data_IF_499369690778
#
_entry.id   IF_499369690778
#
_cell.length_a   1.000
_cell.length_b   1.000
_cell.length_c   1.000
_cell.angle_alpha   90.00
_cell.angle_beta   90.00
_cell.angle_gamma   90.00
#
_symmetry.space_group_name_H-M   'P 1'
#
loop_
_entity.id
_entity.type
_entity.pdbx_description
1 polymer ?
#
# COMPACT_ATOMS: atom_id res chain seq x y z
N UNK A 1 -0.04 21.75 21.83
CA UNK A 1 -0.39 20.55 20.50
C UNK A 1 -0.20 20.91 19.21
N UNK A 2 0.76 20.73 18.53
CA UNK A 2 1.28 21.14 17.26
C UNK A 2 -0.24 21.03 16.80
N UNK A 3 -0.20 21.96 15.74
CA UNK A 3 -1.61 22.01 14.25
C UNK A 3 -0.92 20.45 13.38
N UNK A 4 -0.19 19.96 13.06
CA UNK A 4 0.66 18.68 12.55
C UNK A 4 -0.09 17.43 13.33
N UNK A 5 0.38 17.31 15.35
CA UNK A 5 -0.14 16.50 15.78
C UNK A 5 -1.52 16.08 15.94
N UNK A 6 -2.92 17.54 15.50
CA UNK A 6 -4.19 17.45 15.48
C UNK A 6 -4.57 16.83 14.13
N UNK A 7 -3.91 17.36 12.96
CA UNK A 7 -4.28 16.46 11.38
C UNK A 7 -3.82 15.34 11.82
N UNK A 8 -2.74 15.17 12.16
CA UNK A 8 -2.36 13.22 12.06
C UNK A 8 -3.55 12.88 12.78
N UNK A 9 -4.13 13.00 13.82
CA UNK A 9 -5.15 12.51 14.57
C UNK A 9 -6.57 12.13 14.17
N UNK A 10 -6.71 13.36 13.34
CA UNK A 10 -7.86 13.39 12.71
C UNK A 10 -7.90 12.11 11.69
N UNK A 11 -7.11 12.12 10.90
CA UNK A 11 -7.19 11.33 9.42
C UNK A 11 -6.86 10.09 9.63
N UNK A 12 -5.69 9.75 11.30
CA UNK A 12 -5.53 8.56 11.61
C UNK A 12 -7.05 7.83 12.15
N UNK A 13 -7.78 8.63 12.92
CA UNK A 13 -9.31 8.37 12.81
C UNK A 13 -9.90 8.11 11.91
N UNK A 14 -10.43 8.50 10.98
CA UNK A 14 -10.73 8.67 9.70
C UNK A 14 -10.40 7.48 9.35
N UNK A 15 -9.36 7.32 8.63
CA UNK A 15 -9.23 5.87 7.87
C UNK A 15 -8.90 4.56 8.92
N UNK A 16 -8.79 4.93 10.24
CA UNK A 16 -8.66 3.54 10.75
C UNK A 16 -10.05 3.15 11.42
N UNK A 17 -11.07 3.93 11.08
CA UNK A 17 -12.98 3.75 10.84
C UNK A 17 -13.08 2.57 9.71
N UNK A 18 -12.49 3.07 8.56
CA UNK A 18 -12.40 2.92 7.70
C UNK A 18 -11.95 0.96 7.75
N UNK A 19 -10.80 1.35 7.66
CA UNK A 19 -9.80 -0.11 8.26
C UNK A 19 -10.63 -1.07 9.15
N UNK A 20 -10.65 -0.73 10.48
CA UNK A 20 -11.77 -1.57 11.68
C UNK A 20 -12.88 -1.73 10.96
N UNK A 21 -13.74 -0.83 10.13
CA UNK A 21 -14.58 -1.88 9.14
C UNK A 21 -14.19 -3.04 8.69
N UNK A 22 -13.88 -2.88 7.51
CA UNK A 22 -12.69 -3.94 7.11
C UNK A 22 -12.33 -5.71 7.53
N UNK A 23 -11.94 -5.16 8.76
CA UNK A 23 -11.60 -5.68 9.94
C UNK A 23 -12.86 -6.55 10.55
N UNK A 24 -13.65 -6.17 10.59
CA UNK A 24 -14.71 -6.36 11.34
C UNK A 24 -15.40 -7.59 10.12
N UNK A 25 -15.67 -6.50 9.27
CA UNK A 25 -16.53 -7.35 7.84
C UNK A 25 -16.00 -9.09 8.00
N UNK A 26 -14.26 -9.02 7.78
CA UNK A 26 -13.41 -10.55 7.55
C UNK A 26 -14.05 -11.02 8.87
N UNK A 27 -13.78 -10.59 10.36
CA UNK A 27 -14.28 -11.33 11.24
C UNK A 27 -15.60 -11.69 11.45
N UNK A 28 -16.42 -11.11 11.08
CA UNK A 28 -17.79 -11.61 10.99
C UNK A 28 -17.97 -12.70 9.45
N UNK A 29 -17.07 -12.42 8.68
CA UNK A 29 -17.45 -13.67 7.66
C UNK A 29 -16.67 -15.19 8.04
N UNK A 30 -15.58 -14.77 8.97
CA UNK A 30 -14.68 -16.22 9.73
C UNK A 30 -15.81 -16.64 10.83
N UNK A 31 -16.22 -15.70 11.49
CA UNK A 31 -18.04 -16.13 12.44
C UNK A 31 -18.31 -16.87 11.77
N UNK A 32 -18.76 -16.83 10.49
CA UNK A 32 -20.33 -17.04 10.03
C UNK A 32 -19.88 -18.15 9.19
N UNK A 33 -18.26 -18.54 9.03
CA UNK A 33 -18.04 -19.93 8.62
C UNK A 33 -17.46 -20.81 9.24
N UNK A 34 -17.32 -20.38 10.33
CA UNK A 34 -17.13 -21.44 12.07
C UNK A 34 -18.66 -21.91 11.85
N UNK A 35 -19.76 -21.09 12.32
CA UNK A 35 -21.26 -21.52 12.18
C UNK A 35 -21.91 -22.52 11.19
N UNK A 36 -21.20 -22.35 10.32
CA UNK A 36 -21.64 -22.81 8.60
C UNK A 36 -21.11 -24.55 9.01
N UNK A 37 -19.59 -24.40 9.24
CA UNK A 37 -19.17 -25.53 8.75
C UNK A 37 -19.29 -26.54 10.41
N UNK A 38 -19.71 -25.74 11.30
CA UNK A 38 -20.65 -27.01 12.42
C UNK A 38 -22.13 -27.07 12.59
N UNK A 39 -22.81 -26.56 11.79
CA UNK A 39 -24.02 -26.78 11.65
C UNK A 39 -24.37 -28.07 10.21
N UNK A 40 -23.35 -27.78 9.34
CA UNK A 40 -23.38 -28.51 8.34
C UNK A 40 -22.47 -29.83 8.38
N UNK A 41 -22.33 -30.05 9.53
CA UNK A 41 -20.89 -30.97 9.69
C UNK A 41 -19.74 -31.17 8.73
N UNK A 42 -19.08 -29.95 7.84
CA UNK A 42 -18.48 -30.29 6.97
C UNK A 42 -16.88 -30.35 7.61
N UNK A 43 -16.40 -31.47 7.16
CA UNK A 43 -14.91 -31.68 7.13
C UNK A 43 -14.26 -31.45 6.32
N UNK A 44 -14.01 -30.63 5.42
CA UNK A 44 -13.12 -30.30 4.51
C UNK A 44 -11.96 -29.21 4.71
N UNK A 45 -10.90 -29.35 3.89
CA UNK A 45 -10.27 -28.57 4.52
C UNK A 45 -10.52 -26.92 3.93
N UNK A 46 -9.99 -25.51 5.10
CA UNK A 46 -10.65 -24.76 4.52
C UNK A 46 -9.53 -23.52 4.44
N UNK A 47 -8.97 -22.66 3.62
CA UNK A 47 -8.06 -21.29 4.12
C UNK A 47 -8.85 -20.51 3.67
N UNK A 48 -8.62 -19.28 4.57
CA UNK A 48 -9.07 -18.02 4.62
C UNK A 48 -7.77 -16.80 3.99
N UNK A 49 -6.70 -17.42 3.77
CA UNK A 49 -5.42 -16.81 2.97
C UNK A 49 -6.22 -16.46 1.76
N UNK A 50 -6.84 -16.53 0.93
CA UNK A 50 -7.65 -15.81 -0.13
C UNK A 50 -8.45 -14.74 0.64
N UNK A 51 -9.51 -14.67 1.77
CA UNK A 51 -9.87 -14.00 2.36
C UNK A 51 -9.37 -12.42 2.56
N UNK A 52 -8.14 -12.59 3.23
CA UNK A 52 -7.10 -11.55 3.91
C UNK A 52 -6.33 -11.25 2.66
N UNK A 53 -5.87 -11.62 2.09
CA UNK A 53 -5.52 -11.34 0.70
C UNK A 53 -6.78 -10.39 -0.01
N UNK A 54 -7.86 -10.06 -0.01
CA UNK A 54 -8.68 -9.54 -0.72
C UNK A 54 -8.99 -8.78 0.45
N UNK A 55 -9.00 -8.73 1.68
CA UNK A 55 -9.37 -7.65 2.66
C UNK A 55 -7.87 -6.49 2.22
N UNK A 56 -6.54 -7.15 2.53
CA UNK A 56 -5.99 -6.11 2.38
C UNK A 56 -5.39 -5.41 0.93
N UNK A 57 -6.29 -5.79 0.00
CA UNK A 57 -6.30 -4.77 -1.44
C UNK A 57 -7.28 -4.11 -1.14
N UNK A 58 -8.18 -4.11 -0.77
CA UNK A 58 -9.22 -3.55 -0.65
C UNK A 58 -8.96 -2.17 0.70
N UNK A 59 -8.28 -2.55 1.54
CA UNK A 59 -7.85 -1.49 2.44
C UNK A 59 -6.85 -1.08 1.93
N UNK A 60 -5.80 -1.18 0.95
CA UNK A 60 -4.57 -0.01 0.03
C UNK A 60 -5.68 0.07 -0.42
N UNK A 61 -6.58 -0.05 -1.14
CA UNK A 61 -7.59 1.00 -2.27
C UNK A 61 -8.19 2.08 -1.83
N UNK A 62 -8.26 1.76 -0.47
CA UNK A 62 -9.46 2.45 0.11
C UNK A 62 -8.28 3.47 0.97
N UNK A 63 -7.47 3.14 1.29
CA UNK A 63 -6.23 4.27 1.92
C UNK A 63 -5.86 5.02 0.43
N UNK A 64 -5.40 4.58 -0.77
CA UNK A 64 -4.91 5.37 -2.05
C UNK A 64 -5.86 6.57 -1.79
N UNK A 65 -7.21 6.31 -2.25
CA UNK A 65 -8.65 7.06 -2.41
C UNK A 65 -8.42 8.37 -1.35
N UNK A 66 -8.22 8.03 -0.16
CA UNK A 66 -8.06 8.49 1.20
C UNK A 66 -7.17 9.68 0.68
N UNK A 67 -5.92 8.92 0.25
CA UNK A 67 -4.50 10.07 0.49
C UNK A 67 -4.54 11.05 -0.37
N UNK A 68 -5.07 10.81 -1.62
CA UNK A 68 -5.62 11.18 -3.07
C UNK A 68 -6.41 12.57 -2.46
N UNK A 69 -7.81 11.96 -1.82
CA UNK A 69 -8.54 13.50 -1.55
C UNK A 69 -8.38 14.43 -0.67
N UNK A 70 -6.89 13.95 0.28
CA UNK A 70 -7.05 15.19 1.25
C UNK A 70 -5.50 15.93 0.48
N UNK A 71 -5.09 16.00 -0.40
CA UNK A 71 -4.68 16.90 -1.60
C UNK A 71 -5.55 17.57 -1.59
N UNK A 72 -6.83 17.31 -2.21
CA UNK A 72 -7.76 18.25 -3.33
C UNK A 72 -8.58 18.57 -2.06
N UNK A 73 -8.25 18.28 -0.83
CA UNK A 73 -9.57 18.85 0.10
C UNK A 73 -9.17 20.53 0.91
N UNK A 74 -10.19 21.31 0.86
CA UNK A 74 -10.57 23.01 1.10
C UNK A 74 -10.69 22.54 2.82
N UNK A 75 -10.89 21.67 3.51
CA UNK A 75 -10.68 21.85 5.02
C UNK A 75 -9.86 21.98 5.74
N UNK A 76 -8.93 21.40 4.71
CA UNK A 76 -7.23 21.13 5.23
C UNK A 76 -6.29 22.32 4.83
N UNK A 77 -7.21 23.24 4.44
CA UNK A 77 -5.98 24.48 4.01
C UNK A 77 -6.71 25.61 4.90
N UNK A 78 -7.91 25.60 5.32
CA UNK A 78 -7.95 26.29 6.30
C UNK A 78 -6.78 26.52 7.61
N UNK A 79 -6.40 25.19 7.72
CA UNK A 79 -5.31 25.15 9.23
C UNK A 79 -4.06 25.70 8.73
N UNK A 80 -3.36 26.45 9.70
CA UNK A 80 -2.43 27.22 9.90
C UNK A 80 -1.37 25.81 9.96
N UNK A 81 -0.98 25.58 8.30
CA UNK A 81 -0.22 24.17 8.45
C UNK A 81 0.32 24.46 6.41
N UNK A 82 1.87 24.21 6.46
CA UNK A 82 2.48 24.28 5.50
C UNK A 82 1.70 22.91 4.44
N UNK A 83 2.15 23.08 3.33
CA UNK A 83 1.76 22.28 2.34
C UNK A 83 2.30 20.82 2.75
N UNK A 84 3.81 21.10 2.48
CA UNK A 84 4.77 19.73 3.36
C UNK A 84 4.60 19.17 4.59
N UNK A 85 4.05 20.08 5.23
CA UNK A 85 3.29 19.48 6.77
C UNK A 85 2.07 18.52 6.88
N UNK A 86 1.54 19.29 5.65
CA UNK A 86 -0.16 18.48 5.32
C UNK A 86 0.01 17.18 5.03
N UNK A 87 1.35 17.11 3.83
CA UNK A 87 1.70 16.50 3.22
C UNK A 87 2.42 14.90 3.82
N UNK A 88 2.95 15.68 4.57
CA UNK A 88 4.06 14.51 5.87
C UNK A 88 3.02 13.76 6.71
N UNK A 89 1.98 14.46 7.16
CA UNK A 89 0.87 14.15 8.23
C UNK A 89 0.04 13.34 7.30
N UNK A 90 0.00 13.61 5.87
CA UNK A 90 -1.15 12.46 5.32
C UNK A 90 -0.31 11.03 5.67
N UNK A 91 1.00 11.14 4.55
CA UNK A 91 1.70 9.98 4.76
C UNK A 91 2.09 8.85 5.91
N UNK A 92 2.63 9.73 6.76
CA UNK A 92 2.61 9.62 8.55
C UNK A 92 1.33 8.94 8.72
N UNK A 93 -0.31 9.11 8.49
CA UNK A 93 -1.40 8.69 8.85
C UNK A 93 -1.46 7.46 8.80
N UNK A 94 -1.09 7.14 7.00
CA UNK A 94 -1.14 6.77 6.01
C UNK A 94 -0.62 5.12 6.40
N UNK A 95 0.38 5.01 6.71
CA UNK A 95 1.97 4.48 7.32
C UNK A 95 1.25 3.90 8.35
N UNK A 96 1.09 4.38 9.27
CA UNK A 96 0.16 4.14 10.77
C UNK A 96 -1.02 2.61 10.60
N UNK A 97 -1.61 3.66 9.43
CA UNK A 97 -2.97 2.87 9.21
C UNK A 97 -2.53 1.36 8.63
N UNK A 98 -1.38 1.78 7.78
CA UNK A 98 -1.01 0.46 6.73
C UNK A 98 -0.33 -0.67 7.93
N UNK A 99 0.39 -0.35 8.97
CA UNK A 99 0.36 -1.29 10.00
C UNK A 99 -0.40 -1.90 10.75
N UNK A 100 -1.59 -0.84 10.86
CA UNK A 100 -3.04 -1.01 11.31
C UNK A 100 -3.65 -2.49 10.93
N UNK A 101 -4.06 -2.50 9.48
CA UNK A 101 -4.43 -3.24 8.75
C UNK A 101 -3.81 -4.58 8.67
N UNK A 102 -2.40 -4.46 8.25
CA UNK A 102 -1.38 -5.64 8.15
C UNK A 102 -1.47 -6.67 9.43
N UNK A 103 -1.31 -5.52 10.98
CA UNK A 103 -1.41 -5.91 12.01
C UNK A 103 -2.93 -7.28 12.04
N UNK A 104 -3.76 -6.23 11.95
CA UNK A 104 -5.58 -6.89 12.47
C UNK A 104 -5.60 -8.04 11.45
N UNK A 105 -5.06 -7.53 9.83
CA UNK A 105 -5.16 -9.39 8.97
C UNK A 105 -4.36 -10.17 9.45
N UNK A 106 -2.81 -10.29 9.65
CA UNK A 106 -2.35 -10.95 10.62
C UNK A 106 -3.39 -11.83 12.34
N UNK A 107 -3.74 -11.11 12.89
CA UNK A 107 -4.43 -11.87 13.86
C UNK A 107 -5.64 -12.53 13.32
N UNK A 108 -6.55 -11.87 12.22
CA UNK A 108 -7.18 -12.55 12.01
C UNK A 108 -7.22 -14.25 11.13
N UNK A 109 -5.56 -14.42 10.34
CA UNK A 109 -5.34 -15.13 9.99
C UNK A 109 -4.96 -16.17 11.15
N UNK A 110 -3.89 -15.77 11.93
CA UNK A 110 -3.85 -16.94 12.31
C UNK A 110 -4.89 -17.47 13.64
N UNK A 111 -5.89 -16.80 13.88
CA UNK A 111 -6.84 -17.11 14.39
C UNK A 111 -7.68 -18.14 13.26
N UNK A 112 -8.10 -17.46 12.05
CA UNK A 112 -8.47 -18.59 10.91
C UNK A 112 -7.37 -19.73 11.13
N UNK A 113 -6.04 -20.09 11.06
CA UNK A 113 -5.53 -20.96 11.25
C UNK A 113 -5.26 -22.00 12.89
N UNK A 114 -5.79 -21.38 13.42
CA UNK A 114 -6.25 -22.31 14.77
C UNK A 114 -7.17 -23.14 14.63
N UNK A 115 -8.65 -22.42 14.08
CA UNK A 115 -9.50 -22.99 13.83
C UNK A 115 -9.31 -24.04 12.78
N UNK A 116 -9.14 -24.18 11.99
CA UNK A 116 -8.92 -24.54 11.06
C UNK A 116 -7.71 -24.60 10.30
N UNK A 117 -6.94 -25.90 10.72
CA UNK A 117 -5.69 -26.24 10.14
C UNK A 117 -5.80 -26.58 9.35
N UNK A 118 -4.97 -26.11 7.56
CA UNK A 118 -4.61 -26.34 6.41
C UNK A 118 -3.57 -26.41 6.18
N UNK A 119 -3.18 -27.62 5.49
CA UNK A 119 -1.92 -27.93 4.93
C UNK A 119 -0.74 -27.58 4.01
N UNK A 120 -1.59 -26.74 3.30
CA UNK A 120 -1.49 -25.66 2.10
C UNK A 120 -1.06 -24.49 3.62
N UNK A 121 -1.80 -24.42 4.23
CA UNK A 121 -1.29 -22.80 4.98
C UNK A 121 -0.06 -23.14 5.42
N UNK A 122 0.60 -24.58 6.41
CA UNK A 122 2.14 -24.66 6.70
C UNK A 122 2.87 -24.29 6.13
N UNK A 123 2.91 -24.44 4.41
CA UNK A 123 4.03 -23.43 3.56
C UNK A 123 4.50 -22.71 3.52
N UNK A 124 3.68 -21.34 4.38
CA UNK A 124 3.97 -20.20 4.83
C UNK A 124 4.35 -20.11 6.65
N UNK A 125 3.79 -20.94 6.94
CA UNK A 125 3.99 -21.21 9.00
C UNK A 125 4.81 -22.06 9.21
N UNK A 126 5.36 -22.69 8.18
CA UNK A 126 7.03 -23.79 8.85
C UNK A 126 8.18 -23.35 9.41
N UNK A 127 8.46 -24.09 10.03
CA UNK A 127 9.69 -23.96 11.19
C UNK A 127 10.88 -23.70 10.22
N UNK A 128 11.27 -22.29 9.63
CA UNK A 128 12.28 -21.69 9.10
C UNK A 128 13.12 -22.12 10.29
N UNK A 129 14.71 -22.37 9.93
CA UNK A 129 16.01 -22.28 10.65
C UNK A 129 16.17 -20.70 11.55
N UNK A 130 17.28 -20.69 12.69
CA UNK A 130 17.42 -19.54 12.90
C UNK A 130 17.83 -18.45 11.96
N UNK A 131 18.51 -18.50 10.77
CA UNK A 131 18.89 -17.69 9.80
C UNK A 131 17.85 -17.43 8.69
N UNK A 132 16.46 -17.90 8.44
CA UNK A 132 15.33 -17.64 7.71
C UNK A 132 14.69 -16.99 8.66
N UNK A 133 14.59 -16.39 9.73
CA UNK A 133 13.42 -15.65 10.43
C UNK A 133 13.38 -14.31 10.16
N UNK A 134 14.98 -14.15 9.61
CA UNK A 134 15.38 -12.44 9.12
C UNK A 134 14.78 -12.66 7.61
N UNK A 135 14.78 -13.55 6.74
CA UNK A 135 13.91 -13.46 5.63
C UNK A 135 12.64 -13.18 5.69
N UNK A 136 11.42 -13.68 7.09
CA UNK A 136 10.16 -13.27 6.91
C UNK A 136 10.20 -11.69 6.91
N UNK A 137 11.07 -11.44 7.94
CA UNK A 137 11.12 -9.82 8.45
C UNK A 137 11.46 -9.20 7.13
N UNK A 138 12.10 -9.43 6.31
CA UNK A 138 12.66 -8.55 4.82
C UNK A 138 11.00 -8.42 3.89
N UNK A 139 10.72 -10.08 4.05
CA UNK A 139 9.49 -10.00 3.64
C UNK A 139 8.27 -8.75 3.79
N UNK A 140 7.72 -8.92 5.18
CA UNK A 140 7.17 -8.12 5.34
C UNK A 140 7.43 -6.83 5.43
N UNK A 141 8.99 -6.44 5.39
CA UNK A 141 9.23 -4.85 5.16
C UNK A 141 8.86 -4.47 3.66
N UNK A 142 9.42 -5.34 3.00
CA UNK A 142 8.82 -5.43 1.59
C UNK A 142 7.52 -5.41 0.71
N UNK A 143 6.48 -6.04 2.10
CA UNK A 143 5.06 -5.40 1.60
C UNK A 143 4.54 -4.11 2.07
N UNK A 144 5.36 -3.85 3.50
CA UNK A 144 4.90 -2.48 3.91
C UNK A 144 5.57 -1.17 2.94
N UNK A 145 6.66 -1.77 2.42
CA UNK A 145 7.60 -0.72 1.66
C UNK A 145 6.95 -0.55 0.10
N UNK A 146 5.92 -1.70 -0.43
CA UNK A 146 5.35 -1.65 -1.91
C UNK A 146 4.06 -0.95 -1.43
N UNK A 147 3.60 -1.41 -0.31
CA UNK A 147 2.22 -0.34 0.20
C UNK A 147 2.45 0.98 0.08
N UNK A 148 3.57 1.36 0.46
CA UNK A 148 4.16 2.89 0.49
C UNK A 148 4.20 3.62 -0.98
N UNK A 149 4.98 2.32 -1.19
CA UNK A 149 5.47 2.85 -2.64
C UNK A 149 3.84 3.46 -3.58
N UNK A 150 3.24 2.17 -3.54
CA UNK A 150 1.58 2.29 -4.19
C UNK A 150 1.12 3.63 -3.95
N UNK A 151 0.89 4.24 -2.66
CA UNK A 151 0.39 5.18 -2.00
C UNK A 151 0.71 6.44 -2.54
N UNK A 152 2.20 6.07 -2.94
CA UNK A 152 3.29 7.70 -3.04
C UNK A 152 3.07 7.69 -4.33
N UNK A 153 2.79 6.98 -5.19
CA UNK A 153 3.00 6.32 -6.91
C UNK A 153 1.69 7.09 -6.90
N UNK A 154 0.85 6.72 -6.17
CA UNK A 154 -0.93 7.34 -6.79
C UNK A 154 -1.13 8.88 -6.44
N UNK A 155 -0.48 8.88 -5.72
CA UNK A 155 0.14 11.23 -5.63
C UNK A 155 0.40 11.73 -6.91
N UNK A 156 1.58 10.83 -7.69
CA UNK A 156 2.15 11.29 -8.60
C UNK A 156 1.80 11.14 -9.50
N UNK A 157 0.91 10.03 -10.22
CA UNK A 157 -0.10 10.05 -10.96
C UNK A 157 -1.31 11.11 -10.87
N UNK A 158 -1.80 11.17 -9.71
CA UNK A 158 -2.59 12.19 -9.44
C UNK A 158 -2.24 13.39 -9.95
N UNK A 159 -1.44 14.50 -9.93
CA UNK A 159 -0.54 15.48 -9.57
C UNK A 159 -0.36 15.31 -11.08
N UNK A 160 0.22 14.31 -12.03
CA UNK A 160 0.60 14.77 -13.67
C UNK A 160 -0.55 14.60 -14.44
N UNK A 161 -1.73 13.95 -14.19
CA UNK A 161 -3.20 13.91 -14.72
C UNK A 161 -3.56 15.25 -14.68
N UNK A 162 -3.55 16.18 -13.37
CA UNK A 162 -4.07 17.51 -13.23
C UNK A 162 -2.84 18.59 -13.91
N UNK A 163 -1.83 18.13 -14.02
CA UNK A 163 -1.25 18.88 -15.08
C UNK A 163 -1.01 18.74 -16.31
N UNK A 164 -1.00 17.62 -16.64
CA UNK A 164 -1.40 17.26 -18.22
C UNK A 164 -2.73 18.03 -19.00
N UNK A 165 -3.98 17.91 -17.65
CA UNK A 165 -5.30 18.11 -18.12
C UNK A 165 -5.88 19.61 -17.84
N UNK A 166 -4.51 20.53 -17.37
CA UNK A 166 -4.96 21.66 -17.59
C UNK A 166 -4.38 21.83 -19.18
N UNK A 167 -3.33 21.54 -19.89
CA UNK A 167 -2.92 21.90 -20.90
C UNK A 167 -4.49 21.25 -21.63
N UNK A 168 -4.66 20.04 -21.45
CA UNK A 168 -5.54 19.99 -22.76
C UNK A 168 -6.91 20.81 -22.40
N UNK A 169 -8.07 20.86 -23.47
CA UNK A 169 -9.07 21.45 -22.65
C UNK A 169 -10.47 19.87 -22.47
N UNK A 170 -9.75 19.53 -21.66
CA UNK A 170 -10.22 18.26 -21.07
C UNK A 170 -11.51 18.21 -19.82
N UNK A 171 -11.12 19.55 -19.11
CA UNK A 171 -11.70 19.89 -17.75
C UNK A 171 -12.91 19.39 -17.36
N UNK A 172 -13.78 18.75 -18.00
CA UNK A 172 -15.38 18.21 -18.17
C UNK A 172 -15.64 17.28 -18.46
N UNK A 173 -14.88 16.25 -19.85
CA UNK A 173 -14.79 15.31 -19.98
C UNK A 173 -14.47 13.69 -18.78
N UNK A 174 -15.54 12.97 -18.06
CA UNK A 174 -14.97 11.67 -16.82
C UNK A 174 -14.41 11.23 -18.26
N UNK A 175 -14.32 10.60 -19.19
CA UNK A 175 -13.91 9.68 -20.35
C UNK A 175 -12.30 10.13 -20.51
N UNK A 176 -12.63 11.12 -20.97
CA UNK A 176 -10.81 11.63 -21.06
C UNK A 176 -9.96 11.35 -20.42
N UNK A 177 -10.40 12.07 -19.00
CA UNK A 177 -9.87 12.09 -17.60
C UNK A 177 -9.00 10.96 -17.61
N UNK A 178 -10.16 9.89 -17.65
CA UNK A 178 -9.76 8.02 -17.51
C UNK A 178 -8.71 7.74 -18.36
N UNK A 179 -8.63 7.87 -19.59
CA UNK A 179 -7.80 7.84 -20.65
C UNK A 179 -6.74 8.11 -20.31
N UNK A 180 -6.45 9.46 -20.18
CA UNK A 180 -5.15 10.21 -19.79
C UNK A 180 -5.00 9.08 -18.72
N UNK A 181 -5.55 9.03 -17.56
CA UNK A 181 -4.92 8.39 -16.28
C UNK A 181 -4.00 7.09 -16.87
N UNK A 182 -4.82 6.34 -17.95
CA UNK A 182 -4.17 4.98 -17.90
C UNK A 182 -3.01 5.68 -18.52
N UNK A 183 -3.08 6.27 -19.64
CA UNK A 183 -1.42 6.91 -20.58
C UNK A 183 -0.62 7.25 -19.40
N UNK A 184 -1.02 7.80 -18.47
CA UNK A 184 0.20 8.29 -17.76
C UNK A 184 0.58 6.98 -16.91
N UNK A 185 -0.14 6.50 -16.12
CA UNK A 185 0.10 5.55 -15.38
C UNK A 185 1.07 4.37 -16.29
N UNK A 186 0.53 3.93 -17.51
CA UNK A 186 1.46 3.34 -18.35
C UNK A 186 3.01 3.94 -18.70
N UNK A 187 2.80 5.21 -18.73
CA UNK A 187 4.02 5.99 -19.33
C UNK A 187 5.16 5.75 -18.17
N UNK A 188 4.29 5.85 -17.02
CA UNK A 188 5.05 5.66 -15.13
C UNK A 188 5.72 4.46 -15.04
N UNK A 189 4.65 3.56 -15.31
CA UNK A 189 5.34 2.01 -15.17
C UNK A 189 5.84 1.73 -16.30
N UNK A 190 6.04 1.95 -17.63
CA UNK A 190 7.06 1.47 -18.05
C UNK A 190 8.85 2.38 -17.91
N UNK A 191 8.76 3.20 -18.08
CA UNK A 191 9.65 3.83 -17.25
C UNK A 191 10.80 3.49 -15.91
N UNK A 192 9.58 3.46 -14.53
CA UNK A 192 9.56 2.22 -13.72
C UNK A 192 10.18 1.37 -13.90
N UNK A 193 10.00 0.39 -14.96
CA UNK A 193 10.69 -0.96 -15.13
C UNK A 193 11.42 -0.73 -15.49
N UNK A 194 11.58 -0.15 -16.90
CA UNK A 194 13.40 -0.10 -17.62
C UNK A 194 14.44 0.58 -16.41
N UNK A 195 14.10 1.37 -15.55
CA UNK A 195 15.25 2.05 -14.84
C UNK A 195 15.25 0.65 -13.49
N UNK A 196 14.37 0.47 -13.11
CA UNK A 196 14.28 -0.66 -12.11
C UNK A 196 14.95 -2.02 -12.61
N UNK A 197 14.75 -2.76 -13.72
CA UNK A 197 15.73 -3.55 -14.58
C UNK A 197 16.80 -3.59 -14.86
N UNK A 198 17.55 -2.10 -15.32
CA UNK A 198 18.66 -1.99 -15.53
C UNK A 198 19.50 -1.92 -14.19
N UNK A 199 18.98 -1.42 -13.23
CA UNK A 199 19.33 -0.94 -12.40
C UNK A 199 19.43 -2.81 -11.09
N UNK A 200 18.74 -3.09 -11.05
CA UNK A 200 19.10 -4.86 -10.81
C UNK A 200 20.09 -5.91 -11.67
N UNK A 201 20.39 -5.64 -12.83
CA UNK A 201 21.28 -5.76 -13.66
C UNK A 201 22.96 -5.45 -13.32
N UNK A 202 22.89 -3.94 -13.15
CA UNK A 202 24.04 -3.80 -12.55
C UNK A 202 24.39 -3.86 -11.44
N UNK A 203 23.51 -4.12 -10.50
CA UNK A 203 23.68 -4.70 -8.78
C UNK A 203 24.11 -6.03 -8.79
N UNK A 204 24.22 -6.26 -10.32
CA UNK A 204 24.53 -7.92 -10.27
C UNK A 204 23.38 -9.32 -10.43
N UNK A 205 22.09 -8.79 -10.35
CA UNK A 205 21.38 -9.71 -10.06
C UNK A 205 21.09 -9.75 -11.98
N UNK A 206 21.61 -11.15 -12.68
CA UNK A 206 21.70 -11.36 -13.94
C UNK A 206 21.14 -12.50 -14.00
N UNK A 207 20.88 -13.18 -12.49
CA UNK A 207 19.93 -14.44 -12.79
C UNK A 207 19.04 -14.99 -11.54
N UNK A 208 18.48 -15.44 -11.15
CA UNK A 208 17.76 -15.80 -10.12
C UNK A 208 18.55 -17.16 -9.92
N UNK A 209 19.22 -17.99 -9.48
CA UNK A 209 19.26 -19.51 -9.34
C UNK A 209 18.61 -20.02 -8.14
N UNK A 210 18.11 -21.36 -8.07
CA UNK A 210 17.14 -22.26 -7.56
C UNK A 210 17.74 -22.22 -5.64
N UNK A 211 18.86 -21.44 -5.34
CA UNK A 211 19.77 -21.49 -4.30
C UNK A 211 19.20 -20.14 -3.39
N UNK A 212 18.86 -20.99 -2.02
CA UNK A 212 18.21 -19.63 -1.29
C UNK A 212 18.96 -18.34 -0.96
N UNK A 213 20.34 -18.43 -1.10
CA UNK A 213 21.09 -17.22 -0.91
C UNK A 213 20.72 -16.88 -1.96
N UNK A 214 20.85 -16.76 -3.19
CA UNK A 214 20.67 -15.96 -4.19
C UNK A 214 19.01 -15.03 -4.11
N UNK A 215 17.82 -15.84 -3.74
CA UNK A 215 16.89 -15.44 -3.21
C UNK A 215 17.01 -14.08 -2.24
N UNK A 216 17.69 -14.30 -0.87
CA UNK A 216 17.83 -13.82 -0.03
C UNK A 216 18.69 -12.12 -0.74
N UNK A 217 19.50 -12.37 -1.04
CA UNK A 217 20.62 -11.43 -2.10
C UNK A 217 19.41 -10.94 -2.81
N UNK A 218 18.80 -10.97 -3.61
CA UNK A 218 17.68 -10.65 -4.81
C UNK A 218 16.82 -9.81 -3.65
N UNK A 219 15.88 -10.11 -2.64
CA UNK A 219 15.10 -9.47 -2.00
C UNK A 219 15.54 -8.21 -1.45
N UNK A 220 16.65 -8.51 -0.83
CA UNK A 220 17.73 -7.37 -0.29
C UNK A 220 17.78 -6.35 -1.24
N UNK A 221 18.28 -6.53 -2.20
CA UNK A 221 18.68 -5.73 -3.43
C UNK A 221 16.84 -5.18 -3.48
N UNK A 222 16.27 -5.71 -4.01
CA UNK A 222 14.67 -5.28 -4.01
C UNK A 222 14.32 -4.03 -2.73
N UNK A 223 14.56 -4.51 -1.74
CA UNK A 223 14.27 -3.62 -0.63
C UNK A 223 14.86 -2.25 -0.63
N UNK A 224 16.39 -2.46 -0.75
CA UNK A 224 17.14 -1.15 -1.41
C UNK A 224 16.59 -0.53 -2.27
N UNK A 225 16.16 -0.70 -3.40
CA UNK A 225 15.95 -0.21 -4.91
C UNK A 225 14.00 0.13 -4.45
N UNK A 226 13.33 -0.06 -3.67
CA UNK A 226 12.08 -0.09 -3.13
C UNK A 226 12.01 1.46 -2.27
N UNK A 227 12.78 1.23 -1.45
CA UNK A 227 13.63 2.24 -0.61
C UNK A 227 13.62 3.78 -1.34
N UNK A 228 14.69 3.69 -2.17
CA UNK A 228 15.17 4.95 -2.93
C UNK A 228 13.79 5.22 -3.83
N UNK A 229 12.71 4.31 -4.81
CA UNK A 229 11.80 4.72 -5.46
C UNK A 229 10.95 5.75 -4.50
N UNK A 230 10.43 5.05 -3.35
CA UNK A 230 9.72 5.85 -2.12
C UNK A 230 10.66 7.52 -1.67
N UNK A 231 11.65 6.96 -1.93
CA UNK A 231 12.02 9.06 -1.93
C UNK A 231 12.18 9.25 -2.86
N UNK A 232 12.62 8.90 -4.30
CA UNK A 232 12.28 9.62 -5.13
C UNK A 232 10.96 10.21 -5.47
N UNK A 233 9.90 9.39 -5.52
CA UNK A 233 8.48 10.14 -5.69
C UNK A 233 8.17 10.47 -4.35
N UNK A 234 8.59 10.73 -3.02
CA UNK A 234 8.37 11.49 -2.57
C UNK A 234 9.05 13.50 -2.79
N UNK A 235 10.21 13.16 -3.45
CA UNK A 235 10.35 14.49 -3.44
C UNK A 235 9.91 14.70 -5.07
N UNK A 236 9.47 13.78 -5.57
CA UNK A 236 8.84 14.47 -6.67
C UNK A 236 7.56 14.93 -6.78
N UNK A 237 7.23 14.25 -5.63
CA UNK A 237 5.71 14.89 -5.22
C UNK A 237 5.45 16.18 -4.51
N UNK A 238 6.74 16.23 -3.89
CA UNK A 238 6.95 17.87 -2.85
C UNK A 238 6.96 18.98 -4.50
N UNK A 239 7.78 18.55 -5.44
CA UNK A 239 8.23 19.17 -6.45
C UNK A 239 6.86 19.60 -6.98
N UNK A 240 6.36 18.59 -7.53
CA UNK A 240 4.84 19.03 -8.17
C UNK A 240 3.97 19.42 -7.27
N UNK A 241 3.78 19.51 -5.99
CA UNK A 241 3.06 19.95 -5.07
C UNK A 241 3.09 21.53 -4.66
N UNK A 242 4.60 21.69 -4.95
CA UNK A 242 4.87 23.36 -5.28
C UNK A 242 4.35 24.11 -6.23
N UNK A 243 5.24 23.54 -7.67
CA UNK A 243 4.91 23.97 -8.73
C UNK A 243 3.54 24.34 -9.03
N UNK A 244 2.76 23.09 -8.69
CA UNK A 244 0.62 23.21 -8.21
C UNK A 244 0.24 24.56 -7.67
N UNK A 245 0.85 24.17 -6.53
CA UNK A 245 0.32 25.96 -5.74
C UNK A 245 0.91 27.30 -6.35
N UNK A 246 1.94 27.35 -6.88
CA UNK A 246 2.55 28.73 -7.94
C UNK A 246 1.25 28.84 -8.83
N UNK A 247 0.91 27.54 -9.67
CA UNK A 247 0.14 27.82 -10.98
C UNK A 247 -0.76 27.92 -10.45
N UNK A 248 -2.03 27.85 -9.22
CA UNK A 248 -3.24 28.44 -8.95
C UNK A 248 -3.18 29.77 -7.96
N UNK A 249 -2.63 30.89 -7.52
CA UNK A 249 -2.23 31.57 -7.47
C UNK A 249 -2.71 32.69 -8.47
#
# INVERSE_FOLDING_TARGET
MSSISRVNKNLFRQRGKIISLILGFHALALLLMILYKKIFNITDSTSLTGGVFIAVIIGVVFLVMSVINICDSSKYRLIPISDKGLYFSNFLSAFFVVIYLLVGEAIVYFVAYAIFPNPYDQIMIKDFSAGQYWFKFEVVIAIVLGIMLILVGSVVIRLLVSLVGDFLPIKKQTFATVILTLIVIWGVMVAFNAITANTLILLGVREVTTSFSSVVRMLNMSLFILLIWNIVLTFLNLYLLNRWSEATK
#
